data_IF_136677796406
#
_entry.id   IF_136677796406
#
_cell.length_a   1.000
_cell.length_b   1.000
_cell.length_c   1.000
_cell.angle_alpha   90.00
_cell.angle_beta   90.00
_cell.angle_gamma   90.00
#
_symmetry.space_group_name_H-M   'P 1'
#
loop_
_entity.id
_entity.type
_entity.pdbx_description
1 polymer ?
#
# COMPACT_ATOMS: atom_id res chain seq x y z
N UNK A 1 -36.06 -21.33 -10.97
CA UNK A 1 -34.60 -20.61 -10.96
C UNK A 1 -34.95 -19.01 -10.99
N UNK A 2 -34.58 -18.98 -9.63
CA UNK A 2 -35.37 -17.28 -9.20
C UNK A 2 -34.26 -16.14 -10.63
N UNK A 3 -35.13 -15.63 -11.36
CA UNK A 3 -34.76 -14.99 -12.43
C UNK A 3 -34.57 -13.44 -12.23
N UNK A 4 -34.57 -13.38 -10.99
CA UNK A 4 -33.87 -12.04 -10.81
C UNK A 4 -32.79 -11.85 -10.51
N UNK A 5 -31.98 -10.35 -11.30
CA UNK A 5 -30.89 -10.12 -11.17
C UNK A 5 -30.37 -10.13 -9.53
N UNK A 6 -29.60 -10.54 -9.36
CA UNK A 6 -29.05 -9.94 -7.67
C UNK A 6 -28.81 -8.67 -7.61
N UNK A 7 -28.56 -7.67 -6.57
CA UNK A 7 -28.02 -6.22 -6.55
C UNK A 7 -26.50 -6.58 -6.95
N UNK A 8 -25.70 -7.22 -6.16
CA UNK A 8 -24.42 -7.50 -6.42
C UNK A 8 -24.42 -7.57 -8.02
N UNK A 9 -24.81 -8.65 -9.05
CA UNK A 9 -24.88 -8.52 -10.33
C UNK A 9 -25.16 -7.31 -10.77
N UNK A 10 -26.30 -6.41 -10.88
CA UNK A 10 -26.34 -5.32 -10.80
C UNK A 10 -25.70 -4.50 -11.08
N UNK A 11 -24.98 -4.53 -9.79
CA UNK A 11 -23.72 -3.28 -9.05
C UNK A 11 -22.34 -3.54 -10.01
N UNK A 12 -22.69 -4.78 -10.42
CA UNK A 12 -21.05 -5.31 -11.62
C UNK A 12 -21.21 -4.58 -12.75
N UNK A 13 -22.39 -4.92 -13.17
CA UNK A 13 -23.02 -4.78 -14.59
C UNK A 13 -22.84 -3.28 -15.14
N UNK A 14 -22.96 -2.72 -14.22
CA UNK A 14 -23.22 -0.78 -13.78
C UNK A 14 -21.57 -0.56 -13.53
N UNK A 15 -20.64 -1.29 -12.80
CA UNK A 15 -19.63 -0.95 -13.12
C UNK A 15 -18.27 -1.66 -14.59
N UNK A 16 -19.03 -2.74 -15.05
CA UNK A 16 -18.60 -2.97 -16.30
C UNK A 16 -18.56 -1.59 -17.23
N UNK A 17 -20.40 -1.26 -17.42
CA UNK A 17 -20.86 -0.23 -18.28
C UNK A 17 -19.97 1.16 -17.95
N UNK A 18 -19.71 1.76 -17.01
CA UNK A 18 -18.67 2.41 -16.50
C UNK A 18 -17.04 2.70 -16.90
N UNK A 19 -16.94 1.21 -16.67
CA UNK A 19 -15.28 0.99 -16.96
C UNK A 19 -14.80 1.13 -18.44
N UNK A 20 -15.51 0.49 -19.25
CA UNK A 20 -16.11 0.47 -20.95
C UNK A 20 -15.92 1.80 -21.13
N UNK A 21 -16.87 2.91 -20.78
CA UNK A 21 -17.09 4.17 -21.15
C UNK A 21 -15.68 5.00 -20.67
N UNK A 22 -15.33 4.76 -19.35
CA UNK A 22 -13.83 5.29 -19.39
C UNK A 22 -12.80 4.81 -19.96
N UNK A 23 -12.71 3.58 -20.96
CA UNK A 23 -11.61 3.64 -21.49
C UNK A 23 -12.11 4.27 -23.53
N UNK A 24 -13.32 4.17 -23.76
CA UNK A 24 -13.54 4.87 -24.92
C UNK A 24 -13.66 6.75 -24.78
N UNK A 25 -14.14 7.15 -23.54
CA UNK A 25 -14.32 8.76 -23.30
C UNK A 25 -14.25 8.59 -21.53
N UNK A 26 -12.40 9.16 -21.42
CA UNK A 26 -12.33 9.34 -20.09
C UNK A 26 -12.64 10.59 -19.63
N UNK A 27 -12.59 10.63 -18.21
CA UNK A 27 -13.11 11.79 -17.44
C UNK A 27 -12.21 12.91 -17.86
N UNK A 28 -12.21 13.81 -18.33
CA UNK A 28 -11.17 14.91 -18.06
C UNK A 28 -10.97 15.72 -16.78
N UNK A 29 -10.13 15.61 -15.82
CA UNK A 29 -10.43 16.23 -14.51
C UNK A 29 -8.85 17.42 -14.64
N UNK A 30 -9.02 17.94 -13.88
CA UNK A 30 -8.01 19.42 -13.12
C UNK A 30 -7.90 18.96 -11.85
N UNK A 31 -5.97 18.51 -11.65
CA UNK A 31 -5.80 19.11 -9.95
C UNK A 31 -5.06 20.57 -10.28
N UNK A 32 -4.95 21.23 -9.10
CA UNK A 32 -4.22 22.26 -9.23
C UNK A 32 -3.59 22.48 -7.62
N UNK A 33 -2.56 22.65 -7.68
CA UNK A 33 -1.89 23.11 -6.38
C UNK A 33 -0.53 23.85 -6.45
N UNK A 34 -0.10 24.16 -5.39
CA UNK A 34 1.04 25.22 -5.46
C UNK A 34 2.35 25.02 -4.43
N UNK A 35 3.30 24.89 -6.07
CA UNK A 35 5.24 24.19 -5.28
C UNK A 35 5.37 25.40 -4.04
N UNK A 36 5.40 24.33 -3.01
CA UNK A 36 6.54 24.33 -1.70
C UNK A 36 7.69 23.54 -1.68
N UNK A 37 8.76 23.99 -2.14
CA UNK A 37 9.64 22.65 -1.53
C UNK A 37 10.59 22.60 -0.54
N UNK A 38 10.80 23.79 0.38
CA UNK A 38 11.48 23.97 1.54
C UNK A 38 10.48 23.29 2.24
N UNK A 39 10.87 22.39 3.06
CA UNK A 39 10.82 21.61 4.14
C UNK A 39 11.98 22.19 5.48
N UNK A 40 11.38 22.51 6.64
CA UNK A 40 12.26 23.25 7.12
C UNK A 40 12.53 22.74 8.73
N UNK A 41 11.34 21.50 9.05
CA UNK A 41 11.50 21.05 10.39
C UNK A 41 9.99 20.07 10.53
N UNK A 42 10.56 18.79 9.84
CA UNK A 42 9.55 17.60 9.89
C UNK A 42 9.60 16.40 10.84
N UNK A 43 9.12 16.18 11.70
CA UNK A 43 9.34 15.50 12.78
C UNK A 43 8.97 14.24 12.35
N UNK A 44 9.78 12.91 12.45
CA UNK A 44 9.34 11.61 12.08
C UNK A 44 9.89 11.08 13.42
N UNK A 45 8.70 10.11 14.21
CA UNK A 45 9.55 9.32 15.36
C UNK A 45 9.67 7.88 14.90
N UNK A 46 11.52 7.11 15.11
CA UNK A 46 11.44 6.08 14.88
C UNK A 46 10.69 5.07 15.61
N UNK A 47 11.08 4.04 14.84
CA UNK A 47 10.22 2.91 15.71
C UNK A 47 11.13 2.58 17.01
N UNK A 48 10.37 2.04 18.42
CA UNK A 48 10.78 1.70 19.30
C UNK A 48 11.71 0.23 18.99
N UNK A 49 12.89 0.07 20.16
CA UNK A 49 13.79 -1.25 19.70
C UNK A 49 13.06 -2.46 19.80
N UNK A 50 13.80 -3.24 19.30
CA UNK A 50 13.74 -4.85 19.29
C UNK A 50 12.74 -5.20 20.49
N UNK A 51 11.75 -6.02 19.95
CA UNK A 51 11.08 -6.76 21.19
C UNK A 51 10.56 -8.20 20.23
N UNK A 52 10.53 -9.39 21.06
CA UNK A 52 10.65 -10.87 20.79
C UNK A 52 9.15 -11.31 20.90
N UNK A 53 8.87 -10.62 21.85
CA UNK A 53 7.30 -11.30 22.25
C UNK A 53 6.15 -10.26 22.50
N UNK A 54 6.37 -8.56 21.83
CA UNK A 54 5.40 -7.72 21.71
C UNK A 54 3.92 -8.20 21.40
N UNK A 55 3.87 -8.90 20.02
CA UNK A 55 2.32 -9.32 19.85
C UNK A 55 2.05 -10.70 20.43
N UNK A 56 3.02 -11.73 20.70
CA UNK A 56 2.40 -12.93 21.68
C UNK A 56 3.71 -13.12 22.24
N UNK A 57 3.49 -13.19 23.67
CA UNK A 57 4.43 -13.72 24.72
C UNK A 57 4.27 -14.98 25.60
N UNK A 58 5.17 -15.20 25.36
CA UNK A 58 5.57 -17.08 26.02
C UNK A 58 4.55 -17.91 25.49
N UNK A 59 3.60 -18.40 24.18
CA UNK A 59 2.52 -19.14 23.98
C UNK A 59 3.06 -20.64 24.00
N UNK A 60 2.38 -21.45 25.71
CA UNK A 60 2.89 -22.29 25.79
C UNK A 60 2.00 -23.29 24.63
N UNK A 61 3.10 -24.29 23.69
CA UNK A 61 3.18 -24.93 22.37
C UNK A 61 2.77 -26.61 23.25
N UNK A 62 2.58 -26.47 24.42
CA UNK A 62 2.28 -27.95 25.19
C UNK A 62 0.53 -28.03 24.64
N UNK A 63 -0.23 -26.90 25.00
CA UNK A 63 -1.51 -26.52 25.13
C UNK A 63 -2.09 -26.14 23.58
N UNK A 64 -1.11 -25.80 22.66
CA UNK A 64 -1.66 -25.64 21.69
C UNK A 64 -1.58 -26.74 20.18
N UNK A 65 -2.54 -26.45 19.46
CA UNK A 65 -3.53 -27.75 18.36
C UNK A 65 -3.07 -27.41 17.23
N UNK A 66 -3.16 -28.03 16.19
CA UNK A 66 -3.69 -27.49 14.90
C UNK A 66 -4.71 -26.76 14.77
N UNK A 67 -5.71 -25.67 14.13
CA UNK A 67 -6.35 -25.00 14.26
C UNK A 67 -6.66 -24.39 15.50
N UNK A 68 -5.95 -23.96 16.27
CA UNK A 68 -6.09 -23.21 17.71
C UNK A 68 -5.36 -21.58 16.98
N UNK A 69 -5.56 -20.99 17.65
CA UNK A 69 -5.40 -19.54 17.55
C UNK A 69 -4.41 -19.26 19.27
N UNK A 70 -3.44 -18.30 18.48
CA UNK A 70 -2.69 -17.99 19.80
C UNK A 70 -2.92 -16.57 20.36
N UNK A 71 -3.26 -16.12 21.67
CA UNK A 71 -3.74 -14.98 22.21
C UNK A 71 -2.60 -14.04 21.73
N UNK A 72 -3.66 -12.69 21.79
CA UNK A 72 -2.31 -11.49 21.11
C UNK A 72 -2.23 -10.68 22.16
N UNK A 73 -0.89 -10.53 22.74
CA UNK A 73 -0.80 -9.63 23.54
C UNK A 73 -0.51 -8.19 23.47
N UNK A 74 -0.06 -8.10 22.03
CA UNK A 74 -0.04 -6.45 21.69
C UNK A 74 0.34 -6.25 20.31
N UNK A 75 0.64 -5.07 19.76
CA UNK A 75 0.61 -4.73 18.40
C UNK A 75 1.90 -3.96 18.07
N UNK A 76 2.30 -4.18 16.78
CA UNK A 76 3.65 -3.08 16.42
C UNK A 76 3.32 -1.82 16.38
N UNK A 77 4.42 -1.20 16.66
CA UNK A 77 4.62 -0.07 16.65
C UNK A 77 4.33 1.02 15.88
N UNK A 78 4.35 0.46 14.31
CA UNK A 78 4.47 1.13 13.31
C UNK A 78 4.22 -0.24 12.52
N UNK A 79 3.96 0.10 11.08
CA UNK A 79 3.72 -1.40 10.16
C UNK A 79 5.20 -2.01 10.09
N UNK A 80 5.85 -2.94 10.32
CA UNK A 80 7.12 -3.61 10.44
C UNK A 80 6.88 -5.40 10.01
N UNK A 81 8.16 -5.74 10.03
CA UNK A 81 8.42 -7.30 10.00
C UNK A 81 8.16 -7.81 11.60
N UNK A 82 7.54 -8.87 11.22
CA UNK A 82 7.58 -9.44 12.54
C UNK A 82 8.41 -10.80 12.49
N UNK A 83 8.92 -11.34 13.82
CA UNK A 83 9.83 -11.77 14.10
C UNK A 83 9.30 -12.90 14.88
N UNK A 84 9.49 -14.20 14.22
CA UNK A 84 8.97 -15.33 15.43
C UNK A 84 10.27 -16.16 15.57
N UNK A 85 9.92 -16.13 17.14
CA UNK A 85 11.04 -17.45 18.06
C UNK A 85 10.35 -18.38 18.35
N UNK A 86 10.98 -19.28 18.85
CA UNK A 86 10.56 -20.69 18.86
C UNK A 86 11.25 -20.98 19.95
N UNK A 87 11.11 -21.25 21.19
CA UNK A 87 11.46 -21.74 22.29
C UNK A 87 10.87 -23.59 22.21
N UNK A 88 12.05 -24.33 21.99
CA UNK A 88 11.90 -26.00 21.73
C UNK A 88 12.93 -26.40 23.06
N UNK A 89 12.41 -26.43 24.39
CA UNK A 89 13.68 -26.58 25.49
C UNK A 89 13.56 -28.00 25.27
N UNK A 90 12.88 -29.27 24.92
CA UNK A 90 12.85 -30.67 25.32
C UNK A 90 13.31 -31.15 23.79
N UNK A 91 13.92 -30.42 22.48
CA UNK A 91 13.70 -31.21 21.05
C UNK A 91 12.41 -32.27 20.94
N UNK A 92 11.45 -31.48 21.43
CA UNK A 92 10.09 -31.99 20.94
C UNK A 92 9.70 -31.85 19.86
N UNK A 93 9.44 -30.46 19.38
CA UNK A 93 9.32 -29.84 17.89
C UNK A 93 9.92 -30.43 16.83
N UNK A 94 8.82 -31.20 15.87
CA UNK A 94 9.10 -31.99 14.61
C UNK A 94 9.06 -31.18 13.63
N UNK A 95 7.90 -30.25 13.54
CA UNK A 95 7.52 -29.35 12.72
C UNK A 95 6.02 -28.48 13.00
N UNK A 96 6.54 -27.04 12.73
CA UNK A 96 5.59 -26.32 12.89
C UNK A 96 4.75 -25.30 11.33
N UNK A 97 3.68 -25.20 11.54
CA UNK A 97 3.32 -23.76 10.56
C UNK A 97 2.34 -23.20 11.42
N UNK A 98 2.87 -22.11 11.23
CA UNK A 98 1.80 -20.94 11.58
C UNK A 98 1.25 -19.73 10.29
N UNK A 99 -0.11 -19.11 10.71
CA UNK A 99 0.10 -18.21 9.58
C UNK A 99 -0.49 -17.05 10.88
N UNK A 100 0.43 -15.90 10.35
CA UNK A 100 -0.23 -14.42 10.76
C UNK A 100 -0.80 -13.82 9.87
N UNK A 101 -2.14 -13.54 10.19
CA UNK A 101 -3.35 -12.52 9.79
C UNK A 101 -3.49 -10.96 10.25
N UNK A 102 -3.52 -10.39 9.26
CA UNK A 102 -3.41 -9.00 9.99
C UNK A 102 -3.40 -7.62 8.70
N UNK A 103 -3.40 -6.46 8.62
CA UNK A 103 -3.22 -5.39 8.07
C UNK A 103 -2.04 -4.63 7.51
N UNK A 104 -1.94 -4.44 6.25
CA UNK A 104 -0.54 -3.53 5.82
C UNK A 104 -1.12 -1.95 6.60
N UNK A 105 0.23 -1.33 5.81
CA UNK A 105 0.41 0.04 6.59
C UNK A 105 -1.10 0.87 5.68
N UNK A 106 -1.89 0.94 4.69
CA UNK A 106 -2.88 0.81 4.47
C UNK A 106 -3.88 0.22 4.84
N UNK A 107 -4.22 -0.17 5.40
CA UNK A 107 -5.23 -1.37 6.21
C UNK A 107 -5.56 -2.22 5.16
N UNK A 108 -4.98 -3.09 4.70
CA UNK A 108 -5.23 -3.84 3.57
C UNK A 108 -4.75 -5.15 4.25
N UNK A 109 -5.89 -6.36 4.42
CA UNK A 109 -5.38 -7.65 4.44
C UNK A 109 -4.55 -8.25 4.09
N UNK A 110 -3.60 -8.74 4.89
CA UNK A 110 -2.53 -9.02 4.73
C UNK A 110 -2.23 -10.42 5.15
N UNK A 111 -1.42 -11.53 5.35
CA UNK A 111 -1.05 -12.96 5.58
C UNK A 111 0.50 -13.22 5.13
N UNK A 112 1.06 -13.84 6.18
CA UNK A 112 2.33 -14.17 6.05
C UNK A 112 2.06 -15.90 6.63
N UNK A 113 2.45 -16.69 6.26
CA UNK A 113 2.89 -18.17 6.57
C UNK A 113 4.55 -18.36 6.67
N UNK A 114 4.73 -18.91 8.49
CA UNK A 114 6.31 -19.03 8.66
C UNK A 114 5.87 -20.89 8.98
N UNK A 115 7.00 -21.43 8.64
CA UNK A 115 7.29 -23.22 8.38
C UNK A 115 8.32 -22.92 9.40
N UNK A 116 8.15 -24.01 10.41
CA UNK A 116 9.98 -24.40 11.03
C UNK A 116 9.84 -25.69 10.96
N UNK A 117 10.48 -26.38 10.93
CA UNK A 117 11.27 -27.91 10.71
C UNK A 117 12.38 -28.07 11.76
N UNK A 118 12.58 -29.35 12.36
CA UNK A 118 13.62 -29.34 13.33
C UNK A 118 14.73 -29.35 12.28
N UNK A 119 15.90 -28.98 13.05
CA UNK A 119 17.06 -28.25 12.64
C UNK A 119 16.90 -27.11 11.98
N UNK A 120 15.85 -25.98 11.41
CA UNK A 120 15.87 -24.81 11.15
C UNK A 120 16.11 -23.71 12.39
N UNK A 121 16.37 -22.22 11.92
CA UNK A 121 16.57 -21.42 12.88
C UNK A 121 15.38 -21.58 13.59
N UNK A 122 15.84 -21.34 14.92
CA UNK A 122 14.73 -21.10 15.60
C UNK A 122 13.69 -19.68 15.78
N UNK A 123 15.00 -18.48 15.17
CA UNK A 123 14.61 -17.35 14.78
C UNK A 123 14.19 -17.07 13.40
N UNK A 124 12.94 -16.74 13.03
CA UNK A 124 12.54 -16.04 11.54
C UNK A 124 12.24 -15.00 11.60
N UNK A 125 13.00 -14.41 10.66
CA UNK A 125 12.33 -12.94 10.00
C UNK A 125 10.99 -13.03 9.55
N UNK A 126 10.35 -12.14 9.19
CA UNK A 126 9.27 -12.30 8.04
C UNK A 126 9.72 -11.02 7.38
N UNK A 127 8.81 -11.40 6.07
CA UNK A 127 9.09 -10.61 4.62
C UNK A 127 7.83 -9.15 4.91
N UNK A 128 6.79 -9.38 4.97
CA UNK A 128 5.63 -8.60 5.24
C UNK A 128 5.46 -7.73 6.48
N UNK A 129 5.25 -6.37 6.09
CA UNK A 129 5.54 -5.13 6.94
C UNK A 129 3.59 -4.87 7.71
N UNK A 130 3.13 -5.33 8.75
CA UNK A 130 2.37 -5.19 9.31
C UNK A 130 2.00 -4.33 10.44
N UNK A 131 0.86 -3.67 10.13
CA UNK A 131 0.47 -2.53 10.97
C UNK A 131 -0.10 -2.92 12.12
N UNK A 132 -1.48 -3.82 12.18
CA UNK A 132 -2.10 -4.45 12.96
C UNK A 132 -1.65 -6.21 12.78
N UNK A 133 -1.90 -7.04 13.55
CA UNK A 133 -2.07 -8.22 13.63
C UNK A 133 -3.51 -8.52 14.10
N UNK A 134 -4.64 -9.48 13.74
CA UNK A 134 -5.52 -9.42 13.82
C UNK A 134 -5.81 -11.45 14.58
N UNK A 135 -4.90 -12.28 13.95
CA UNK A 135 -5.24 -13.42 14.44
C UNK A 135 -3.62 -14.14 14.07
N UNK A 136 -3.26 -14.82 14.89
CA UNK A 136 -2.18 -16.03 14.52
C UNK A 136 -2.59 -17.36 14.52
N UNK A 137 -2.73 -18.00 13.38
CA UNK A 137 -3.06 -19.69 13.58
C UNK A 137 -2.19 -20.81 13.75
N UNK A 138 -2.01 -21.34 14.33
CA UNK A 138 -1.47 -22.38 14.02
C UNK A 138 -1.85 -23.86 13.24
N UNK A 139 -1.24 -23.52 11.61
CA UNK A 139 -1.91 -24.77 10.63
C UNK A 139 -1.65 -25.82 11.20
N UNK A 140 -0.44 -26.47 11.85
CA UNK A 140 0.16 -27.46 12.09
C UNK A 140 1.41 -27.52 12.94
N UNK A 141 1.11 -28.37 14.16
CA UNK A 141 1.88 -28.52 14.96
C UNK A 141 2.07 -29.96 15.87
N UNK A 142 3.43 -30.36 14.96
CA UNK A 142 3.71 -31.63 15.75
C UNK A 142 4.77 -31.94 16.40
N UNK A 143 5.06 -32.18 17.83
CA UNK A 143 5.32 -32.15 18.95
C UNK A 143 4.79 -31.16 19.91
N UNK A 144 5.69 -30.33 20.84
CA UNK A 144 4.94 -29.30 21.74
C UNK A 144 4.66 -30.35 23.69
N UNK A 145 6.59 -29.94 23.79
CA UNK A 145 6.61 -30.81 25.32
C UNK A 145 6.59 -29.61 26.57
N UNK A 146 7.15 -29.77 27.77
CA UNK A 146 6.92 -28.95 28.73
C UNK A 146 8.17 -28.12 28.42
N UNK A 147 8.01 -26.47 28.45
CA UNK A 147 9.10 -25.72 28.28
C UNK A 147 9.11 -25.00 27.03
N UNK A 148 7.84 -25.57 26.10
CA UNK A 148 8.42 -25.18 24.33
C UNK A 148 7.12 -23.94 24.46
N UNK A 149 7.46 -22.73 23.92
CA UNK A 149 7.36 -21.55 23.61
C UNK A 149 7.21 -20.70 22.37
N UNK A 150 5.95 -20.31 22.00
CA UNK A 150 6.06 -19.28 20.72
C UNK A 150 6.32 -17.84 21.00
N UNK A 151 6.83 -17.45 20.62
CA UNK A 151 6.60 -15.79 20.94
C UNK A 151 7.04 -14.82 19.40
N UNK A 152 6.16 -14.10 19.24
CA UNK A 152 6.45 -13.09 18.07
C UNK A 152 6.10 -11.99 18.58
N UNK A 153 6.98 -11.24 18.12
CA UNK A 153 7.28 -9.54 18.15
C UNK A 153 7.90 -9.35 16.53
N UNK A 154 8.61 -8.28 16.94
CA UNK A 154 8.69 -6.80 15.98
C UNK A 154 10.37 -6.88 15.80
N UNK A 155 10.75 -6.79 14.53
CA UNK A 155 12.33 -6.30 14.03
C UNK A 155 12.55 -5.01 14.46
N UNK A 156 14.42 -5.23 14.72
CA UNK A 156 15.14 -3.90 14.97
C UNK A 156 14.38 -2.91 14.64
N UNK A 157 14.83 -1.64 15.26
CA UNK A 157 14.09 -0.62 14.39
C UNK A 157 15.21 0.15 12.89
N UNK A 158 16.25 -0.49 12.77
CA UNK A 158 17.31 -0.24 11.91
C UNK A 158 16.69 -0.81 10.50
N UNK A 159 16.06 -1.60 10.42
CA UNK A 159 15.65 -2.38 9.00
C UNK A 159 13.97 -1.93 9.15
N UNK A 160 13.69 -0.97 9.58
CA UNK A 160 12.33 -0.54 9.22
C UNK A 160 12.60 1.15 8.36
N UNK A 161 11.68 1.18 7.33
CA UNK A 161 11.68 2.82 6.43
C UNK A 161 10.36 3.39 7.72
N UNK A 162 10.96 4.92 7.29
CA UNK A 162 9.69 5.66 8.01
C UNK A 162 9.59 6.77 7.04
N UNK A 163 8.33 6.57 7.05
CA UNK A 163 7.87 8.18 5.76
C UNK A 163 8.13 9.45 6.28
N UNK A 164 8.31 9.32 5.39
CA UNK A 164 8.47 11.65 5.38
C UNK A 164 7.24 12.05 4.70
N UNK A 165 6.66 13.10 4.90
CA UNK A 165 5.20 13.52 4.30
C UNK A 165 5.23 13.77 2.81
N UNK A 166 6.59 13.85 2.36
CA UNK A 166 6.77 14.31 0.87
C UNK A 166 7.33 13.48 0.12
N UNK A 167 7.16 13.23 -0.96
CA UNK A 167 7.81 12.45 -2.73
C UNK A 167 7.97 13.13 -3.84
N UNK A 168 9.09 13.01 -4.45
CA UNK A 168 10.39 12.82 -4.31
C UNK A 168 11.12 14.44 -3.70
N UNK A 169 12.02 13.64 -3.36
CA UNK A 169 13.37 14.99 -2.33
C UNK A 169 14.60 15.06 -3.41
N UNK A 170 14.81 16.03 -3.28
CA UNK A 170 16.09 16.65 -4.25
C UNK A 170 17.21 16.03 -3.45
N UNK A 171 17.52 15.19 -4.30
CA UNK A 171 19.28 14.82 -3.89
C UNK A 171 20.15 15.54 -3.03
N UNK A 172 20.69 15.04 -2.21
CA UNK A 172 21.67 15.63 -1.13
C UNK A 172 20.93 17.01 -0.54
N UNK A 173 19.37 17.10 -0.60
CA UNK A 173 19.26 18.59 0.04
C UNK A 173 18.47 18.63 1.43
N UNK A 174 18.71 16.95 2.22
CA UNK A 174 18.07 16.86 3.41
C UNK A 174 19.65 17.34 4.49
N UNK A 175 19.21 18.08 5.74
CA UNK A 175 19.92 18.05 7.00
C UNK A 175 18.78 17.40 7.83
N UNK A 176 19.24 16.66 8.99
CA UNK A 176 18.30 16.55 10.24
C UNK A 176 19.12 16.58 11.73
N UNK A 177 18.47 16.54 12.68
CA UNK A 177 18.87 16.62 13.70
C UNK A 177 18.23 15.95 14.78
N UNK A 178 18.58 15.17 15.88
CA UNK A 178 17.93 14.32 16.52
C UNK A 178 16.87 14.88 17.83
N UNK A 179 16.75 13.95 18.92
CA UNK A 179 15.79 14.89 19.88
C UNK A 179 16.21 15.97 20.70
N UNK A 180 17.58 16.10 21.10
CA UNK A 180 18.49 16.68 21.40
C UNK A 180 19.05 18.03 20.67
N UNK A 181 18.75 18.27 19.22
CA UNK A 181 19.35 18.90 18.17
C UNK A 181 20.81 18.71 17.60
N UNK A 182 20.75 17.67 18.07
CA UNK A 182 22.69 16.72 17.75
C UNK A 182 22.16 16.42 15.95
N UNK A 183 23.47 16.80 15.23
CA UNK A 183 22.91 16.72 13.80
C UNK A 183 23.32 15.10 13.59
N UNK A 184 22.29 15.31 12.65
CA UNK A 184 22.69 13.47 12.37
C UNK A 184 22.91 13.43 10.82
N UNK A 185 23.85 12.68 10.22
CA UNK A 185 24.81 12.57 9.04
C UNK A 185 23.96 11.01 8.23
N UNK A 186 23.95 11.95 6.93
CA UNK A 186 23.27 10.61 6.15
C UNK A 186 24.22 9.39 5.70
N UNK A 187 24.08 8.28 5.67
CA UNK A 187 25.00 7.09 5.55
C UNK A 187 26.23 7.17 6.72
N UNK A 188 26.08 7.74 7.58
CA UNK A 188 26.42 7.73 9.19
C UNK A 188 25.41 6.89 9.96
N UNK A 189 24.37 8.24 10.32
CA UNK A 189 23.25 7.86 11.11
C UNK A 189 22.05 7.68 10.48
N UNK A 190 21.74 7.43 9.16
CA UNK A 190 20.54 7.01 8.57
C UNK A 190 20.62 6.82 6.88
N UNK A 191 20.01 6.31 5.92
CA UNK A 191 19.75 5.96 4.73
C UNK A 191 18.71 6.61 4.44
N UNK A 192 18.24 7.15 3.29
CA UNK A 192 17.06 8.09 2.64
C UNK A 192 16.92 7.42 1.23
N UNK A 193 15.68 6.99 1.18
CA UNK A 193 15.30 6.85 -0.21
C UNK A 193 14.23 8.06 -0.74
N UNK A 194 15.34 8.90 -1.78
CA UNK A 194 14.87 10.03 -2.41
C UNK A 194 13.92 9.92 -3.49
N UNK A 195 13.45 9.17 -3.72
CA UNK A 195 12.34 8.72 -4.81
C UNK A 195 10.93 8.37 -3.73
N UNK A 196 10.70 7.68 -2.90
CA UNK A 196 9.84 7.56 -2.00
C UNK A 196 9.87 8.31 -0.91
N UNK A 197 10.58 9.22 -0.49
CA UNK A 197 11.03 9.70 0.89
C UNK A 197 10.54 9.40 1.75
N UNK A 198 11.57 8.81 2.08
CA UNK A 198 11.48 7.47 3.28
C UNK A 198 12.75 7.95 3.87
N UNK A 199 13.07 7.40 5.13
CA UNK A 199 14.51 7.16 5.67
C UNK A 199 14.19 6.12 6.60
N UNK A 200 15.44 5.38 7.23
CA UNK A 200 16.26 4.02 7.43
C UNK A 200 17.35 4.44 8.71
N UNK A 201 17.15 4.52 9.43
CA UNK A 201 18.04 4.25 10.74
C UNK A 201 19.19 3.42 10.15
N UNK A 202 20.82 3.74 10.66
CA UNK A 202 21.75 2.76 10.54
C UNK A 202 22.14 2.24 11.71
N UNK A 203 22.46 1.18 11.98
CA UNK A 203 23.13 0.76 12.70
C UNK A 203 24.18 0.84 13.33
N UNK A 204 24.05 1.73 15.18
CA UNK A 204 25.55 2.31 15.44
C UNK A 204 25.09 3.69 14.98
N UNK A 205 24.47 4.04 14.22
CA UNK A 205 24.47 5.37 14.19
C UNK A 205 23.38 6.54 15.28
N UNK A 206 23.51 7.42 14.97
CA UNK A 206 23.01 8.45 16.10
C UNK A 206 21.37 8.80 16.16
N UNK A 207 20.83 8.01 15.24
CA UNK A 207 19.50 7.69 15.91
C UNK A 207 19.44 6.55 16.64
N UNK A 208 18.73 6.69 17.17
CA UNK A 208 18.25 5.81 18.76
C UNK A 208 16.45 4.85 18.08
N UNK A 209 16.33 3.80 19.16
CA UNK A 209 14.83 3.45 18.84
C UNK A 209 14.32 4.28 19.89
N UNK A 210 13.02 4.87 18.97
CA UNK A 210 12.08 5.26 20.39
C UNK A 210 12.27 6.80 19.69
N UNK A 211 13.16 7.38 19.09
CA UNK A 211 13.36 8.93 18.89
C UNK A 211 12.88 9.35 18.01
N UNK A 212 12.34 10.91 18.62
CA UNK A 212 11.82 11.82 17.15
C UNK A 212 13.29 12.15 16.81
N UNK A 213 13.41 12.40 15.42
CA UNK A 213 14.19 12.95 14.77
C UNK A 213 13.75 14.13 13.42
N UNK A 214 14.25 15.22 13.52
CA UNK A 214 13.62 16.43 12.83
C UNK A 214 14.47 16.43 11.55
N UNK A 215 14.30 16.50 10.43
CA UNK A 215 14.35 16.12 8.78
C UNK A 215 13.74 17.60 8.15
N UNK A 216 14.70 18.19 7.59
CA UNK A 216 14.74 19.54 6.59
C UNK A 216 15.31 19.52 5.05
N UNK A 217 14.61 19.30 4.16
CA UNK A 217 14.92 19.28 3.01
C UNK A 217 13.80 19.80 1.67
N UNK A 218 14.68 19.89 0.49
CA UNK A 218 13.92 20.67 -0.89
C UNK A 218 13.26 19.56 -1.20
N UNK A 219 11.92 19.63 -1.76
CA UNK A 219 11.29 18.55 -2.67
C UNK A 219 12.04 18.80 -4.03
N UNK A 220 11.61 17.69 -5.01
CA UNK A 220 12.66 17.67 -6.11
C UNK A 220 11.67 18.82 -7.16
N UNK A 221 12.45 19.82 -7.64
CA UNK A 221 12.01 20.32 -8.39
C UNK A 221 11.56 20.23 -9.68
N UNK A 222 11.58 18.89 -10.53
CA UNK A 222 10.97 18.55 -11.60
C UNK A 222 10.47 17.30 -10.92
N UNK A 223 9.86 16.91 -10.45
CA UNK A 223 8.92 15.91 -9.81
C UNK A 223 7.79 15.79 -9.17
N UNK A 224 6.73 15.69 -9.66
CA UNK A 224 5.44 16.03 -8.78
C UNK A 224 5.08 14.38 -8.23
N UNK A 225 4.50 14.71 -7.37
CA UNK A 225 3.54 13.74 -7.10
C UNK A 225 2.26 13.25 -7.31
N UNK A 226 1.81 12.53 -8.23
CA UNK A 226 0.51 12.39 -8.58
C UNK A 226 0.07 11.22 -7.56
N UNK A 227 0.01 10.56 -6.58
CA UNK A 227 -0.10 9.58 -6.16
C UNK A 227 -1.61 9.97 -5.59
N UNK A 228 -1.83 11.26 -5.11
CA UNK A 228 -2.81 11.70 -4.73
C UNK A 228 -4.11 11.81 -5.60
N UNK A 229 -3.59 11.50 -6.79
CA UNK A 229 -4.97 11.85 -7.47
C UNK A 229 -5.92 10.54 -7.75
N UNK A 230 -6.56 10.49 -7.57
CA UNK A 230 -7.85 9.61 -7.74
C UNK A 230 -8.30 8.85 -9.05
N UNK A 231 -8.26 7.99 -9.06
CA UNK A 231 -8.91 7.27 -10.30
C UNK A 231 -7.99 7.54 -11.78
N UNK A 232 -7.11 8.19 -11.55
CA UNK A 232 -5.64 8.48 -12.63
C UNK A 232 -5.46 7.19 -13.43
N UNK A 233 -6.26 7.37 -14.80
CA UNK A 233 -5.48 6.91 -15.73
C UNK A 233 -4.84 7.64 -16.90
N UNK A 234 -4.64 8.20 -17.01
CA UNK A 234 -3.57 9.10 -17.72
C UNK A 234 -2.64 10.67 -17.62
N UNK A 235 -1.79 11.44 -17.16
CA UNK A 235 -1.69 12.35 -17.17
C UNK A 235 -1.98 12.95 -19.21
N UNK A 236 -2.82 13.98 -18.99
CA UNK A 236 -3.10 14.57 -20.40
C UNK A 236 -1.25 15.20 -20.54
N UNK A 237 -1.51 16.43 -20.16
CA UNK A 237 -0.59 17.67 -20.19
C UNK A 237 -0.34 18.43 -18.63
N UNK A 238 0.43 19.04 -19.13
CA UNK A 238 0.53 19.80 -17.10
C UNK A 238 0.88 21.01 -17.82
N UNK A 239 0.23 21.95 -17.38
CA UNK A 239 0.35 23.71 -17.21
C UNK A 239 1.32 23.94 -16.13
N UNK A 240 2.34 24.77 -16.53
CA UNK A 240 3.13 25.44 -15.57
C UNK A 240 4.12 26.85 -16.31
N UNK A 241 4.28 27.98 -15.62
CA UNK A 241 3.35 28.29 -14.59
C UNK A 241 2.07 28.35 -14.94
N UNK A 242 1.47 28.03 -14.09
CA UNK A 242 -0.12 28.61 -14.13
C UNK A 242 -0.77 30.10 -14.52
N UNK A 243 -1.57 30.43 -15.20
CA UNK A 243 -1.87 31.89 -15.89
C UNK A 243 -0.89 32.82 -16.98
N UNK A 244 -0.19 32.20 -17.49
CA UNK A 244 0.85 32.99 -18.83
C UNK A 244 -0.14 32.70 -20.01
N UNK A 245 -0.07 34.04 -20.18
CA UNK A 245 -0.65 34.10 -21.56
C UNK A 245 0.37 34.61 -22.65
N UNK A 246 0.32 34.06 -23.82
CA UNK A 246 -0.43 32.61 -24.30
C UNK A 246 -0.02 31.64 -23.22
N UNK A 247 -0.92 30.73 -22.88
CA UNK A 247 -0.45 29.41 -22.32
C UNK A 247 0.71 28.61 -22.18
N UNK A 248 1.49 28.09 -21.21
CA UNK A 248 2.55 27.42 -21.23
C UNK A 248 2.14 25.79 -20.86
N UNK A 249 2.53 24.98 -21.76
CA UNK A 249 2.17 23.39 -21.40
C UNK A 249 3.79 23.12 -21.58
N UNK A 250 4.57 22.52 -19.97
CA UNK A 250 5.35 21.57 -20.19
C UNK A 250 5.53 20.00 -20.54
N UNK A 251 5.94 19.43 -21.12
CA UNK A 251 6.61 18.32 -21.60
C UNK A 251 7.16 17.57 -20.00
N UNK A 252 6.69 16.16 -20.54
CA UNK A 252 7.21 15.78 -18.83
C UNK A 252 6.39 13.76 -18.70
N UNK A 253 6.85 13.07 -18.37
CA UNK A 253 6.93 11.43 -18.31
C UNK A 253 6.34 11.59 -17.26
N UNK A 254 5.33 9.89 -16.45
CA UNK A 254 4.80 9.40 -16.00
C UNK A 254 5.62 8.37 -15.63
N UNK A 255 6.59 8.47 -14.00
CA UNK A 255 7.37 7.50 -13.44
C UNK A 255 6.45 6.65 -12.30
N UNK A 256 5.67 5.25 -12.17
CA UNK A 256 4.92 5.61 -11.30
C UNK A 256 4.16 6.37 -10.56
N UNK A 257 4.08 6.77 -9.53
CA UNK A 257 3.22 7.49 -8.55
C UNK A 257 3.73 8.88 -9.11
N UNK A 258 4.94 9.35 -9.94
CA UNK A 258 5.29 11.08 -10.20
C UNK A 258 5.18 11.04 -11.58
N UNK A 259 4.75 12.64 -11.88
CA UNK A 259 5.07 13.49 -13.26
C UNK A 259 6.49 13.59 -13.10
N UNK A 260 7.53 13.64 -13.84
CA UNK A 260 9.02 14.52 -14.41
C UNK A 260 8.64 15.04 -15.03
N UNK A 261 8.87 16.30 -15.12
CA UNK A 261 9.34 17.45 -16.11
C UNK A 261 10.43 16.95 -17.21
N UNK A 262 10.42 16.59 -18.43
CA UNK A 262 11.70 16.60 -18.89
C UNK A 262 12.47 17.57 -19.96
N UNK A 263 11.25 18.96 -19.60
CA UNK A 263 11.92 19.68 -20.73
C UNK A 263 11.12 19.75 -21.92
N UNK A 264 11.81 21.45 -22.44
CA UNK A 264 11.05 21.34 -24.07
C UNK A 264 12.24 19.82 -25.32
N UNK A 265 11.21 19.93 -26.24
CA UNK A 265 11.40 18.66 -27.52
C UNK A 265 13.24 18.31 -27.46
N UNK A 266 13.75 17.46 -28.12
CA UNK A 266 14.90 17.40 -28.55
C UNK A 266 16.18 17.94 -28.36
N UNK A 267 16.90 18.88 -26.90
CA UNK A 267 17.61 19.32 -26.87
C UNK A 267 17.53 20.73 -25.83
N UNK A 268 16.10 20.64 -25.53
CA UNK A 268 15.48 21.65 -24.57
C UNK A 268 16.37 21.24 -22.85
N UNK A 269 16.66 22.20 -22.41
CA UNK A 269 16.96 22.34 -20.78
C UNK A 269 16.07 22.22 -20.00
N UNK A 270 16.17 20.91 -19.39
CA UNK A 270 15.35 20.90 -18.75
C UNK A 270 14.54 21.73 -17.81
N UNK A 271 13.45 22.09 -17.54
CA UNK A 271 12.83 23.39 -16.92
C UNK A 271 12.96 22.82 -14.92
N UNK A 272 13.45 23.60 -14.36
CA UNK A 272 12.88 23.91 -12.87
C UNK A 272 12.21 24.39 -12.20
N UNK A 273 11.28 23.59 -11.68
CA UNK A 273 9.73 24.64 -11.31
C UNK A 273 10.40 24.96 -9.88
N UNK A 274 9.99 26.79 -10.02
CA UNK A 274 10.14 27.35 -9.01
C UNK A 274 9.53 27.42 -7.71
N UNK A 275 9.60 27.86 -6.72
CA UNK A 275 9.26 28.37 -5.54
C UNK A 275 7.65 29.46 -5.05
N UNK A 276 6.80 28.78 -4.87
CA UNK A 276 5.52 29.55 -4.88
C UNK A 276 5.01 29.85 -6.71
N UNK A 277 4.82 29.10 -6.87
CA UNK A 277 4.36 28.70 -8.69
C UNK A 277 3.20 27.64 -8.25
N UNK A 278 1.90 28.28 -9.00
CA UNK A 278 1.27 27.19 -9.57
C UNK A 278 1.52 26.26 -10.59
N UNK A 279 0.61 24.72 -10.30
CA UNK A 279 1.19 23.96 -11.97
C UNK A 279 -0.75 23.60 -11.40
N UNK A 280 -1.30 23.27 -12.95
CA UNK A 280 -2.34 22.36 -12.98
C UNK A 280 -1.84 21.14 -14.26
N UNK A 281 -2.32 19.91 -13.42
CA UNK A 281 -2.62 18.52 -14.29
C UNK A 281 -4.13 18.46 -14.31
N UNK A 282 -3.69 18.17 -16.26
CA UNK A 282 -4.97 17.87 -16.38
C UNK A 282 -4.66 16.05 -16.95
N UNK A 283 -6.09 15.26 -16.41
CA UNK A 283 -5.88 14.35 -16.57
C UNK A 283 -7.17 13.40 -16.83
N UNK A 284 -6.77 12.64 -17.62
CA UNK A 284 -8.03 11.42 -17.84
C UNK A 284 -8.30 10.25 -16.32
N UNK A 285 -9.24 10.53 -15.77
CA UNK A 285 -10.13 10.03 -14.97
C UNK A 285 -11.09 8.44 -15.17
N UNK A 286 -11.23 7.68 -14.31
CA UNK A 286 -12.21 6.33 -14.40
C UNK A 286 -13.59 7.60 -14.31
N UNK A 287 -14.64 7.22 -14.67
CA UNK A 287 -15.63 7.50 -14.89
C UNK A 287 -16.05 6.77 -13.70
N UNK A 288 -16.88 7.08 -12.68
CA UNK A 288 -17.69 6.79 -11.22
C UNK A 288 -19.37 6.50 -11.29
N UNK A 289 -19.94 4.72 -11.59
CA UNK A 289 -21.28 4.92 -11.37
C UNK A 289 -21.99 5.89 -10.69
N UNK A 290 -23.33 6.04 -10.54
CA UNK A 290 -24.05 6.72 -9.02
C UNK A 290 -23.88 6.39 -7.85
N UNK A 291 -23.54 6.89 -7.00
CA UNK A 291 -23.75 6.28 -5.40
C UNK A 291 -24.58 6.49 -4.84
N UNK A 292 -25.48 6.37 -3.95
CA UNK A 292 -26.03 6.82 -2.42
C UNK A 292 -26.62 8.49 -2.21
N UNK A 293 -25.53 8.62 -2.51
CA UNK A 293 -25.01 9.95 -2.15
C UNK A 293 -24.58 11.00 -3.62
N UNK A 294 -24.19 10.33 -4.69
CA UNK A 294 -23.46 11.38 -5.18
C UNK A 294 -23.80 10.65 -6.66
N UNK A 295 -24.10 11.85 -7.40
CA UNK A 295 -24.66 11.52 -8.95
C UNK A 295 -23.21 10.44 -9.65
N UNK A 296 -23.97 9.95 -11.03
CA UNK A 296 -22.34 9.38 -11.87
C UNK A 296 -21.13 10.91 -12.73
N UNK A 297 -20.62 10.35 -12.64
CA UNK A 297 -19.66 11.43 -13.74
C UNK A 297 -19.62 11.22 -15.22
N UNK A 298 -20.99 10.75 -15.36
CA UNK A 298 -21.19 10.47 -17.06
C UNK A 298 -22.00 11.55 -17.45
N UNK A 299 -21.05 12.14 -18.46
CA UNK A 299 -22.23 13.04 -19.61
C UNK A 299 -23.55 12.89 -19.70
N UNK A 300 -24.20 13.79 -18.65
CA UNK A 300 -25.88 13.74 -19.05
C UNK A 300 -26.69 12.89 -20.54
N UNK A 301 -26.10 13.56 -21.86
CA UNK A 301 -26.35 12.78 -22.98
C UNK A 301 -26.21 11.34 -23.00
N UNK A 302 -25.19 10.44 -22.18
CA UNK A 302 -24.76 9.33 -22.21
C UNK A 302 -25.32 8.15 -21.36
N UNK A 303 -26.07 8.86 -20.46
CA UNK A 303 -26.86 8.28 -19.12
C UNK A 303 -27.41 7.13 -19.63
N UNK A 304 -28.12 7.39 -20.87
CA UNK A 304 -29.40 5.94 -21.13
C UNK A 304 -28.79 5.10 -21.69
N UNK A 305 -27.43 5.54 -22.50
CA UNK A 305 -26.21 4.62 -23.37
C UNK A 305 -25.54 3.68 -22.21
N UNK A 306 -25.32 4.51 -21.34
CA UNK A 306 -24.51 3.84 -20.15
C UNK A 306 -25.70 2.57 -19.29
N UNK A 307 -26.85 3.06 -18.88
CA UNK A 307 -28.08 1.99 -18.42
C UNK A 307 -28.29 1.30 -19.42
N UNK A 308 -28.42 1.22 -20.81
CA UNK A 308 -28.45 -0.12 -21.95
C UNK A 308 -27.35 -1.16 -22.16
N UNK A 309 -26.32 -0.12 -21.63
CA UNK A 309 -24.84 -1.47 -21.85
C UNK A 309 -24.89 -2.06 -20.32
N UNK A 310 -25.18 -1.46 -19.26
CA UNK A 310 -25.26 -2.21 -18.04
C UNK A 310 -26.85 -3.44 -17.95
N UNK A 311 -27.71 -2.99 -18.74
CA UNK A 311 -28.79 -3.66 -18.78
C UNK A 311 -28.17 -4.85 -19.97
N UNK A 312 -27.64 -4.76 -20.95
CA UNK A 312 -26.86 -5.69 -21.71
C UNK A 312 -25.94 -6.95 -20.77
N UNK A 313 -25.43 -6.09 -20.03
CA UNK A 313 -24.64 -7.21 -19.40
C UNK A 313 -25.20 -7.37 -18.31
N UNK A 314 -25.97 -7.46 -17.80
CA UNK A 314 -26.91 -8.07 -16.52
C UNK A 314 -27.26 -9.15 -17.37
N UNK A 315 -28.47 -9.06 -18.47
CA UNK A 315 -28.71 -10.10 -19.73
C UNK A 315 -27.63 -10.88 -19.71
N UNK A 316 -26.92 -10.52 -20.29
CA UNK A 316 -25.50 -11.87 -21.12
C UNK A 316 -24.84 -12.69 -19.57
N UNK A 317 -25.14 -12.22 -18.52
CA UNK A 317 -24.76 -13.06 -17.09
C UNK A 317 -25.73 -13.79 -17.08
N UNK A 318 -27.21 -13.24 -17.29
CA UNK A 318 -28.16 -14.45 -16.84
C UNK A 318 -28.34 -15.40 -17.55
N UNK A 319 -28.23 -14.83 -19.53
CA UNK A 319 -27.83 -16.01 -20.07
C UNK A 319 -26.73 -17.03 -20.06
N UNK A 320 -26.08 -16.75 -19.49
CA UNK A 320 -24.18 -17.50 -18.75
C UNK A 320 -25.01 -18.55 -18.32
N UNK A 321 -25.85 -18.24 -17.35
CA UNK A 321 -25.91 -18.52 -15.99
C UNK A 321 -27.17 -19.32 -16.27
N UNK A 322 -28.01 -19.77 -17.02
CA UNK A 322 -29.05 -20.49 -17.38
C UNK A 322 -27.82 -21.92 -18.44
N UNK A 323 -27.40 -21.24 -19.33
CA UNK A 323 -26.07 -22.09 -20.10
C UNK A 323 -25.40 -23.19 -18.83
N UNK A 324 -25.06 -22.79 -17.79
CA UNK A 324 -24.13 -23.28 -17.11
C UNK A 324 -24.67 -24.05 -16.49
N UNK A 325 -26.34 -23.71 -15.74
CA UNK A 325 -26.98 -24.37 -15.35
C UNK A 325 -27.60 -25.71 -15.77
N UNK A 326 -28.32 -25.43 -17.63
CA UNK A 326 -28.51 -26.52 -18.35
C UNK A 326 -27.08 -27.98 -18.88
N UNK A 327 -26.03 -27.12 -18.48
CA UNK A 327 -25.04 -28.06 -18.79
C UNK A 327 -24.48 -28.80 -17.35
N UNK A 328 -25.19 -28.69 -16.12
CA UNK A 328 -24.96 -29.28 -14.76
C UNK A 328 -25.89 -30.26 -14.26
N UNK A 329 -27.24 -29.54 -15.03
CA UNK A 329 -28.28 -30.75 -15.28
C UNK A 329 -28.10 -32.01 -16.10
N UNK A 330 -27.93 -31.76 -17.53
CA UNK A 330 -27.09 -32.05 -18.49
C UNK A 330 -26.33 -33.49 -18.26
N UNK A 331 -25.40 -33.16 -17.53
CA UNK A 331 -24.41 -33.76 -16.27
C UNK A 331 -24.72 -34.98 -15.26
N UNK A 332 -25.63 -33.97 -15.04
CA UNK A 332 -26.65 -34.88 -13.33
C UNK A 332 -27.53 -36.22 -14.37
N UNK A 333 -28.32 -35.81 -15.25
CA UNK A 333 -28.85 -37.09 -16.11
C UNK A 333 -27.81 -38.08 -16.56
N UNK A 334 -26.33 -38.27 -17.28
CA UNK A 334 -25.83 -38.95 -17.71
C UNK A 334 -25.41 -39.64 -16.48
N UNK A 335 -25.46 -39.32 -15.53
CA UNK A 335 -25.03 -40.16 -14.32
C UNK A 335 -25.91 -40.76 -13.09
N UNK A 336 -27.13 -41.11 -13.82
CA UNK A 336 -28.39 -41.59 -13.19
C UNK A 336 -28.84 -42.68 -14.28
#
# INVERSE_FOLDING_TARGET
IDTEISAAELNRSIERAYSDLSRFLPDEKIYEDSHQFAVTGESVTFPADTSLDAVVADEDLQAAAAGSTAPLDGQPDMPRPLTVTITDANLSINGMVITINGTDKDDQGLQETFNYIRGDSKTIVGKKYFKNVLQVDFIQLSGGGPGDLLDIGYGAYTDVWVELANSPIKWASESATDTDSNAIVRNTDFFIDYANGRVKAISGGGIVAGETSTFAYTKSQIGIDISDLPGLIRVQRMEYPVGRIPQTFVTGDVFGKYYVVTGEAEGGEQEQLAEDKQYRVYYDAEHHPPGEYSPGTEPGFLTGTVELAAGAYGLYILALKAEHQGNTDLTLLEQH
#
